data_IF_189252662512
#
_entry.id   IF_189252662512
#
_cell.length_a   1.000
_cell.length_b   1.000
_cell.length_c   1.000
_cell.angle_alpha   90.00
_cell.angle_beta   90.00
_cell.angle_gamma   90.00
#
_symmetry.space_group_name_H-M   'P 1'
#
loop_
_entity.id
_entity.type
_entity.pdbx_description
1 polymer ?
#
# COMPACT_ATOMS: atom_id res chain seq x y z
N UNK A 1 5.23 8.20 10.14
CA UNK A 1 5.44 9.28 9.74
C UNK A 1 6.10 8.68 8.03
N UNK A 2 5.42 10.31 7.04
CA UNK A 2 6.04 10.08 5.72
C UNK A 2 7.79 10.52 5.81
N UNK A 3 8.41 9.74 5.05
CA UNK A 3 9.96 10.19 5.38
C UNK A 3 10.49 9.61 3.97
N UNK A 4 11.28 10.26 2.66
CA UNK A 4 11.98 9.82 1.70
C UNK A 4 12.72 9.18 1.41
N UNK A 5 13.47 9.03 2.56
CA UNK A 5 14.86 8.17 3.06
C UNK A 5 13.94 6.63 3.65
N UNK A 6 12.87 6.33 3.99
CA UNK A 6 12.51 5.24 4.63
C UNK A 6 11.09 4.95 3.80
N UNK A 7 10.74 4.49 2.29
CA UNK A 7 9.66 4.43 2.02
C UNK A 7 9.17 2.98 2.05
N UNK A 8 8.16 2.57 1.89
CA UNK A 8 7.92 1.02 2.02
C UNK A 8 7.13 0.58 0.82
N UNK A 9 6.32 1.35 0.01
CA UNK A 9 5.23 1.18 -1.36
C UNK A 9 5.38 2.40 -2.19
N UNK A 10 4.80 3.34 -1.12
CA UNK A 10 4.61 4.29 -2.11
C UNK A 10 5.66 5.22 -1.88
N UNK A 11 5.99 5.86 -3.86
CA UNK A 11 7.10 6.86 -3.90
C UNK A 11 6.96 8.42 -3.26
N UNK A 12 7.61 8.17 -2.45
CA UNK A 12 7.38 9.70 -1.46
C UNK A 12 8.58 10.59 -2.32
N UNK A 13 8.39 12.01 -3.21
CA UNK A 13 9.26 12.89 -4.06
C UNK A 13 10.06 12.98 -2.06
N UNK A 14 11.15 13.80 -2.99
CA UNK A 14 11.63 14.58 -1.67
C UNK A 14 11.49 16.12 -1.80
N UNK A 15 10.26 16.19 -2.58
CA UNK A 15 9.17 17.38 -2.35
C UNK A 15 8.37 17.18 -1.04
N UNK A 16 8.41 15.87 -0.68
CA UNK A 16 7.43 15.37 0.75
C UNK A 16 8.00 15.56 1.80
N UNK A 17 7.51 16.74 2.43
CA UNK A 17 8.03 17.27 3.73
C UNK A 17 8.54 15.76 4.64
N UNK A 18 9.33 15.71 5.32
CA UNK A 18 9.06 14.01 6.13
C UNK A 18 8.40 15.27 7.69
N UNK A 19 7.20 14.10 7.78
CA UNK A 19 6.50 14.73 9.10
C UNK A 19 5.49 13.45 9.15
N UNK A 20 5.33 13.77 10.51
CA UNK A 20 3.75 12.83 11.35
C UNK A 20 2.64 13.58 10.98
N UNK A 21 2.15 12.77 10.18
CA UNK A 21 0.78 13.18 10.28
C UNK A 21 -0.12 12.73 11.37
N UNK A 22 -1.02 13.79 11.85
CA UNK A 22 -2.32 13.22 13.03
C UNK A 22 -3.22 12.28 12.29
N UNK A 23 -3.66 11.75 12.71
CA UNK A 23 -4.94 10.55 12.03
C UNK A 23 -6.04 10.38 13.34
N UNK A 24 -5.80 10.36 14.39
CA UNK A 24 -7.06 10.00 15.09
C UNK A 24 -6.53 10.17 16.42
N UNK A 25 -7.47 10.74 17.36
CA UNK A 25 -7.38 10.46 19.01
C UNK A 25 -7.76 9.03 19.17
N UNK A 26 -7.45 8.64 20.15
CA UNK A 26 -7.14 7.37 21.23
C UNK A 26 -7.96 7.54 22.75
N UNK A 27 -8.17 6.89 23.39
CA UNK A 27 -8.13 6.69 24.93
C UNK A 27 -7.60 5.29 25.15
N UNK A 28 -7.01 5.95 26.51
CA UNK A 28 -6.39 4.81 27.17
C UNK A 28 -7.13 3.71 28.04
N UNK A 29 -8.47 4.52 28.12
CA UNK A 29 -9.04 3.33 28.96
C UNK A 29 -9.61 2.24 27.91
N UNK A 30 -9.11 1.14 28.24
CA UNK A 30 -9.31 -0.59 27.94
C UNK A 30 -10.50 -0.99 27.72
N UNK A 31 -11.78 -0.19 28.71
CA UNK A 31 -13.52 -0.23 28.20
C UNK A 31 -13.75 -0.40 27.23
N UNK A 32 -13.37 0.76 26.44
CA UNK A 32 -13.99 1.20 25.22
C UNK A 32 -13.14 -0.17 24.28
N UNK A 33 -14.41 -0.64 22.84
CA UNK A 33 -13.68 -1.33 21.99
C UNK A 33 -12.63 -0.33 21.64
N UNK A 34 -10.93 -0.80 20.92
CA UNK A 34 -10.36 0.40 20.44
C UNK A 34 -10.96 1.25 18.89
N UNK A 35 -11.59 1.47 19.19
CA UNK A 35 -12.08 2.74 18.56
C UNK A 35 -11.33 4.22 18.73
N UNK A 36 -11.65 5.22 17.78
CA UNK A 36 -11.21 6.82 17.83
C UNK A 36 -12.26 7.15 18.91
N UNK A 37 -11.61 8.17 19.99
CA UNK A 37 -11.89 8.72 21.02
C UNK A 37 -13.20 9.98 20.52
N UNK A 38 -12.63 10.30 19.21
CA UNK A 38 -13.40 11.20 19.04
C UNK A 38 -13.83 10.74 17.36
N UNK A 39 -14.98 11.23 16.76
CA UNK A 39 -15.64 11.01 15.52
C UNK A 39 -14.27 11.75 14.98
N UNK A 40 -14.02 10.96 13.39
CA UNK A 40 -12.43 11.33 12.96
C UNK A 40 -12.84 12.80 12.42
N UNK A 41 -13.74 13.50 11.93
CA UNK A 41 -13.94 14.56 11.58
C UNK A 41 -13.85 15.81 12.50
N UNK A 42 -14.05 15.19 13.57
CA UNK A 42 -14.18 16.15 14.65
C UNK A 42 -12.54 16.18 15.52
N UNK A 43 -12.02 15.26 15.59
CA UNK A 43 -10.55 14.98 15.57
C UNK A 43 -9.67 15.66 15.00
N UNK A 44 -9.62 15.80 13.36
CA UNK A 44 -9.06 16.12 12.79
C UNK A 44 -8.80 17.71 12.60
N UNK A 45 -10.32 18.22 12.82
CA UNK A 45 -10.15 19.49 13.46
C UNK A 45 -9.53 20.30 14.33
N UNK A 46 -9.49 19.21 15.60
CA UNK A 46 -9.16 20.00 16.99
C UNK A 46 -7.17 19.67 16.74
N UNK A 47 -6.78 18.28 15.65
CA UNK A 47 -5.44 18.27 15.18
C UNK A 47 -5.00 19.75 14.13
N UNK A 48 -6.20 19.72 13.88
CA UNK A 48 -5.67 21.44 13.11
C UNK A 48 -5.61 22.76 13.76
N UNK A 49 -6.49 22.67 14.66
CA UNK A 49 -6.58 23.82 15.79
C UNK A 49 -5.13 23.99 16.61
N UNK A 50 -4.33 22.57 16.75
CA UNK A 50 -3.37 22.43 17.31
C UNK A 50 -1.86 23.12 16.70
N UNK A 51 -2.44 23.34 15.55
CA UNK A 51 -1.73 23.45 14.38
C UNK A 51 -0.71 22.37 13.68
N UNK A 52 -1.13 21.01 14.20
CA UNK A 52 -0.77 19.77 13.94
C UNK A 52 -1.55 18.98 12.20
N UNK A 53 0.05 18.80 11.63
CA UNK A 53 -0.26 17.99 10.25
C UNK A 53 -1.18 16.86 10.31
N UNK A 54 -2.35 17.47 9.76
CA UNK A 54 -3.67 16.46 9.72
C UNK A 54 -4.18 15.57 8.08
N UNK A 55 -4.72 14.80 7.85
CA UNK A 55 -5.10 14.30 6.63
C UNK A 55 -6.48 15.28 6.34
N UNK A 56 -6.13 16.06 4.83
CA UNK A 56 -6.99 17.41 4.40
C UNK A 56 -7.57 16.71 3.80
N UNK A 57 -8.05 15.30 3.11
CA UNK A 57 -9.47 15.14 2.60
C UNK A 57 -10.13 14.05 3.16
N UNK A 58 -11.80 14.10 3.23
CA UNK A 58 -12.43 12.89 3.58
C UNK A 58 -13.52 13.33 3.27
N UNK A 59 -14.47 12.22 2.90
CA UNK A 59 -15.72 12.30 2.41
C UNK A 59 -16.69 11.28 3.39
N UNK A 60 -17.84 11.76 3.24
CA UNK A 60 -19.18 11.38 4.43
C UNK A 60 -19.80 11.00 3.13
N UNK A 61 -20.49 9.30 3.66
CA UNK A 61 -21.46 8.30 2.79
C UNK A 61 -22.66 7.87 3.57
N UNK A 62 -23.87 7.91 3.02
CA UNK A 62 -24.74 8.03 4.04
C UNK A 62 -25.34 7.21 3.37
N UNK A 63 -24.73 6.13 2.71
CA UNK A 63 -25.84 5.34 1.78
C UNK A 63 -24.62 3.68 1.73
N UNK A 64 -25.91 2.50 2.46
CA UNK A 64 -24.77 1.46 1.91
C UNK A 64 -24.18 1.12 0.23
N UNK A 65 -24.65 1.13 -0.63
CA UNK A 65 -24.75 1.27 -2.00
C UNK A 65 -23.46 2.00 -2.20
N UNK A 66 -23.17 3.33 -2.08
CA UNK A 66 -22.59 4.01 -2.44
C UNK A 66 -20.96 3.69 -1.70
N UNK A 67 -21.24 3.01 -0.28
CA UNK A 67 -20.07 3.02 0.06
C UNK A 67 -19.90 1.50 -0.30
N UNK A 68 -20.50 0.18 -0.71
CA UNK A 68 -19.92 -1.07 -1.67
C UNK A 68 -18.93 -0.19 -2.78
N UNK A 69 -19.62 0.43 -3.77
CA UNK A 69 -19.41 0.90 -5.22
C UNK A 69 -18.13 1.56 -4.87
N UNK A 70 -18.10 2.72 -3.65
CA UNK A 70 -16.57 3.05 -3.17
C UNK A 70 -15.52 1.97 -2.85
N UNK A 71 -15.69 1.39 -2.19
CA UNK A 71 -14.83 0.22 -1.52
C UNK A 71 -14.52 -0.64 -3.18
N UNK A 72 -15.13 -1.14 -4.26
CA UNK A 72 -15.07 -1.41 -5.18
C UNK A 72 -14.19 -0.65 -6.04
N UNK A 73 -14.25 0.35 -5.78
CA UNK A 73 -13.69 1.47 -7.12
C UNK A 73 -12.17 1.85 -6.20
N UNK A 74 -11.98 1.42 -4.53
CA UNK A 74 -10.44 1.99 -3.95
C UNK A 74 -10.07 0.58 -4.52
N UNK A 75 -10.29 -0.53 -5.04
CA UNK A 75 -9.24 -1.59 -5.24
C UNK A 75 -8.27 -0.96 -6.57
N UNK A 76 -9.40 -0.29 -7.06
CA UNK A 76 -8.95 0.19 -9.02
C UNK A 76 -7.94 1.63 -8.56
N UNK A 77 -7.54 1.90 -7.36
CA UNK A 77 -6.64 3.17 -7.36
C UNK A 77 -4.80 2.87 -7.91
N UNK A 78 -4.53 3.51 -8.22
CA UNK A 78 -3.07 3.34 -8.31
C UNK A 78 -2.12 4.29 -7.93
N UNK A 79 -0.86 4.05 -7.38
CA UNK A 79 -0.12 4.86 -6.78
C UNK A 79 -0.16 5.14 -5.08
N UNK A 80 -1.20 4.60 -4.72
CA UNK A 80 -1.57 5.02 -3.09
C UNK A 80 -1.87 3.57 -2.88
N UNK A 81 -1.68 2.98 -1.42
CA UNK A 81 -2.06 2.62 -0.23
C UNK A 81 -3.47 1.63 -0.29
N UNK A 82 -4.45 3.23 -0.17
CA UNK A 82 -5.94 2.90 -0.61
C UNK A 82 -6.22 3.72 1.14
N UNK A 83 -7.32 3.33 1.35
CA UNK A 83 -8.10 4.42 2.57
C UNK A 83 -8.40 3.64 3.89
N UNK A 84 -8.51 4.43 4.95
CA UNK A 84 -9.25 4.14 5.84
C UNK A 84 -10.81 4.62 5.61
N UNK A 85 -11.51 3.44 5.81
CA UNK A 85 -13.39 3.64 5.96
C UNK A 85 -13.80 3.51 7.91
N UNK A 86 -13.68 4.85 8.17
CA UNK A 86 -14.81 4.73 9.48
C UNK A 86 -16.28 4.46 9.70
N UNK A 87 -16.44 4.20 10.43
CA UNK A 87 -18.01 3.90 10.78
C UNK A 87 -18.64 4.05 11.78
N UNK A 88 -19.69 5.17 11.83
CA UNK A 88 -20.38 5.34 12.46
C UNK A 88 -21.66 5.20 13.11
N UNK A 89 -22.18 5.42 14.19
CA UNK A 89 -23.23 5.11 14.49
C UNK A 89 -23.81 6.29 14.66
N UNK A 90 -25.89 6.16 14.94
CA UNK A 90 -26.52 7.47 15.10
C UNK A 90 -26.12 8.55 15.86
N UNK A 91 -25.15 8.05 16.97
CA UNK A 91 -24.79 9.90 17.87
C UNK A 91 -23.25 9.95 17.27
N UNK A 92 -23.04 9.40 16.00
CA UNK A 92 -21.44 10.08 15.68
C UNK A 92 -20.37 9.18 16.42
N UNK A 93 -20.73 8.15 17.06
CA UNK A 93 -19.67 7.50 17.94
C UNK A 93 -19.11 6.25 16.47
N UNK A 94 -17.81 6.30 16.68
CA UNK A 94 -17.02 5.39 15.79
C UNK A 94 -17.13 3.50 16.51
N UNK A 95 -17.91 2.92 15.64
CA UNK A 95 -17.88 1.77 15.97
C UNK A 95 -17.30 0.62 15.24
N UNK A 96 -16.48 0.73 14.09
CA UNK A 96 -15.85 0.26 13.75
C UNK A 96 -14.80 0.94 12.67
N UNK A 97 -13.29 0.85 12.21
CA UNK A 97 -12.63 0.82 11.01
C UNK A 97 -12.07 0.06 10.20
N UNK A 98 -12.63 0.29 8.66
CA UNK A 98 -11.56 -0.76 8.19
C UNK A 98 -10.66 0.17 6.74
N UNK A 99 -9.31 -0.80 7.21
CA UNK A 99 -8.33 -0.66 6.28
C UNK A 99 -8.80 -0.93 4.79
N UNK A 100 -9.26 -0.63 3.42
CA UNK A 100 -9.23 -0.81 2.46
C UNK A 100 -7.90 -0.55 2.03
N UNK A 101 -7.61 -1.35 1.32
CA UNK A 101 -5.89 -1.28 0.51
C UNK A 101 -6.37 -1.98 -0.98
N UNK A 102 -5.25 -0.77 -2.14
CA UNK A 102 -5.46 -1.02 -3.33
C UNK A 102 -4.69 -2.55 -4.05
N UNK A 103 -5.13 -2.99 -4.59
CA UNK A 103 -4.94 -4.14 -5.37
C UNK A 103 -3.65 -4.02 -6.03
N UNK A 104 -3.54 -2.79 -6.39
CA UNK A 104 -1.67 -2.30 -6.74
C UNK A 104 -0.69 -2.87 -5.47
N UNK A 105 -1.06 -1.67 -4.76
CA UNK A 105 -0.11 -2.04 -3.30
C UNK A 105 -0.08 -3.25 -2.44
N UNK A 106 -1.13 -3.88 -2.58
CA UNK A 106 -1.32 -5.51 -2.18
C UNK A 106 -0.11 -6.23 -2.83
N UNK A 107 -0.13 -6.21 -4.28
CA UNK A 107 0.92 -7.06 -4.77
C UNK A 107 2.30 -6.72 -4.88
N UNK A 108 2.19 -5.25 -4.93
CA UNK A 108 3.66 -4.60 -5.02
C UNK A 108 4.17 -4.84 -3.31
N UNK A 109 3.38 -4.73 -2.21
CA UNK A 109 4.06 -5.09 -0.65
C UNK A 109 4.59 -6.61 -1.25
N UNK A 110 3.71 -7.57 -1.80
CA UNK A 110 4.13 -9.22 -1.78
C UNK A 110 5.40 -9.62 -2.20
N UNK A 111 5.20 -8.95 -3.70
CA UNK A 111 6.48 -8.70 -4.58
C UNK A 111 8.18 -8.06 -3.47
N UNK A 112 7.58 -6.89 -3.35
CA UNK A 112 8.98 -6.35 -2.01
C UNK A 112 8.87 -7.36 -1.24
N UNK A 113 8.39 -7.91 -0.25
CA UNK A 113 8.77 -9.25 0.84
C UNK A 113 9.56 -10.05 0.17
N UNK A 114 9.12 -10.84 -1.48
CA UNK A 114 9.88 -11.99 -1.53
C UNK A 114 11.27 -11.35 -2.24
N UNK A 115 10.91 -10.25 -2.84
CA UNK A 115 12.69 -9.29 -3.46
C UNK A 115 13.42 -9.32 -1.98
N UNK A 116 13.07 -8.83 -0.96
CA UNK A 116 14.02 -8.26 0.12
C UNK A 116 14.50 -9.78 0.91
N UNK A 117 13.64 -10.86 0.90
CA UNK A 117 13.84 -11.74 1.05
C UNK A 117 14.97 -13.01 0.20
N UNK A 118 14.74 -12.41 -0.63
CA UNK A 118 15.72 -13.13 -2.74
C UNK A 118 17.15 -12.42 -2.09
N UNK A 119 17.19 -10.99 -2.17
CA UNK A 119 18.07 -10.32 -1.79
C UNK A 119 18.56 -10.60 -0.36
N UNK A 120 18.19 -10.91 0.54
CA UNK A 120 18.70 -11.17 1.79
C UNK A 120 19.48 -12.27 1.61
N UNK A 121 18.87 -13.53 1.22
CA UNK A 121 19.25 -14.53 0.98
C UNK A 121 20.63 -14.53 0.21
N UNK A 122 20.61 -14.17 -0.95
CA UNK A 122 21.79 -13.81 -1.83
C UNK A 122 23.08 -13.30 -1.30
N UNK A 123 22.51 -12.70 0.05
CA UNK A 123 23.72 -12.14 0.56
C UNK A 123 24.46 -13.33 1.11
N UNK A 124 23.15 -13.42 2.93
CA UNK A 124 24.00 -14.02 3.51
C UNK A 124 23.97 -15.69 3.21
N UNK A 125 23.57 -16.25 1.51
CA UNK A 125 23.80 -17.96 1.27
C UNK A 125 23.92 -17.97 0.15
N UNK A 126 25.41 -17.49 -0.64
CA UNK A 126 25.09 -17.21 -1.97
C UNK A 126 24.79 -18.48 -2.25
N UNK A 127 25.77 -19.69 -1.89
CA UNK A 127 25.53 -21.06 -2.38
C UNK A 127 24.21 -21.64 -1.96
N UNK A 128 23.65 -21.46 -1.88
CA UNK A 128 22.07 -21.64 -1.72
C UNK A 128 21.38 -21.20 -2.46
N UNK A 129 21.77 -20.10 -3.04
CA UNK A 129 20.97 -18.90 -3.70
C UNK A 129 20.20 -19.38 -4.70
N UNK A 130 19.06 -19.52 -5.20
CA UNK A 130 18.61 -19.81 -6.50
C UNK A 130 17.63 -19.25 -6.99
N UNK A 131 17.52 -18.60 -8.04
CA UNK A 131 17.07 -17.16 -8.57
C UNK A 131 15.79 -18.09 -9.38
N UNK A 132 15.66 -19.47 -9.66
CA UNK A 132 14.59 -20.08 -10.03
C UNK A 132 14.04 -20.38 -9.25
N UNK A 133 14.12 -20.88 -7.80
CA UNK A 133 13.26 -20.92 -6.82
C UNK A 133 12.35 -19.55 -5.80
N UNK A 134 13.36 -18.71 -6.28
CA UNK A 134 12.55 -17.35 -6.17
C UNK A 134 11.80 -16.82 -7.12
N UNK A 135 11.63 -17.04 -8.11
CA UNK A 135 10.67 -16.87 -8.67
C UNK A 135 9.69 -17.81 -8.74
N UNK A 136 9.37 -19.04 -8.64
CA UNK A 136 8.13 -20.22 -8.54
C UNK A 136 7.76 -19.53 -6.86
N UNK A 137 8.43 -18.46 -5.87
CA UNK A 137 8.27 -18.11 -4.82
C UNK A 137 6.97 -17.25 -5.30
N UNK A 138 7.18 -15.69 -6.19
CA UNK A 138 6.51 -14.81 -6.29
C UNK A 138 5.53 -15.06 -6.83
N UNK A 139 5.64 -16.33 -7.71
CA UNK A 139 4.52 -16.73 -9.15
C UNK A 139 3.53 -17.11 -8.23
N UNK A 140 4.24 -18.32 -7.21
CA UNK A 140 2.83 -18.89 -6.03
C UNK A 140 1.94 -18.11 -5.45
N UNK A 141 3.16 -16.92 -4.81
CA UNK A 141 2.06 -15.82 -4.05
C UNK A 141 1.67 -14.67 -4.99
N UNK A 142 1.39 -14.73 -5.84
CA UNK A 142 0.74 -14.08 -6.85
C UNK A 142 -0.45 -15.05 -7.19
N UNK A 143 -0.55 -16.11 -7.37
CA UNK A 143 -1.31 -17.08 -7.91
C UNK A 143 -2.69 -17.03 -6.17
N UNK A 144 -2.01 -17.33 -5.07
CA UNK A 144 -2.43 -17.16 -3.62
C UNK A 144 -3.51 -16.17 -3.57
N UNK A 145 -2.92 -15.05 -3.82
CA UNK A 145 -3.23 -13.49 -4.31
C UNK A 145 -4.84 -13.55 -5.31
N UNK A 146 -4.51 -14.56 -6.36
CA UNK A 146 -5.72 -14.05 -6.72
C UNK A 146 -6.87 -15.05 -7.02
N UNK A 147 -7.15 -15.54 -5.41
CA UNK A 147 -7.97 -16.87 -5.35
C UNK A 147 -9.07 -15.63 -4.39
N UNK A 148 -8.60 -14.51 -3.43
CA UNK A 148 -9.46 -13.64 -3.34
C UNK A 148 -9.43 -12.31 -3.15
N UNK A 149 -8.66 -11.75 -4.20
CA UNK A 149 -8.43 -10.89 -4.89
C UNK A 149 -9.65 -10.71 -6.14
N UNK A 150 -10.02 -9.82 -6.81
CA UNK A 150 -11.09 -9.52 -7.63
C UNK A 150 -10.12 -9.12 -9.17
N UNK A 151 -8.91 -10.45 -9.70
CA UNK A 151 -8.17 -10.17 -10.47
C UNK A 151 -8.44 -11.59 -11.40
N UNK A 152 -8.93 -10.80 -12.40
CA UNK A 152 -8.97 -11.84 -14.06
C UNK A 152 -7.57 -12.62 -14.36
N UNK A 153 -7.22 -13.33 -15.26
CA UNK A 153 -6.64 -14.38 -15.55
C UNK A 153 -5.53 -13.33 -16.01
N UNK A 154 -5.93 -12.49 -16.76
CA UNK A 154 -4.69 -11.61 -17.60
C UNK A 154 -3.80 -10.76 -16.70
N UNK A 155 -4.29 -9.88 -15.82
CA UNK A 155 -3.89 -9.29 -14.54
C UNK A 155 -3.23 -10.06 -14.19
N UNK A 156 -3.29 -11.93 -13.42
CA UNK A 156 -2.35 -12.34 -13.24
C UNK A 156 -1.11 -12.43 -13.72
N UNK A 157 -1.60 -13.10 -14.90
CA UNK A 157 -0.66 -13.23 -15.87
C UNK A 157 0.86 -12.25 -16.26
N UNK A 158 0.26 -10.86 -15.94
CA UNK A 158 0.86 -9.72 -16.28
C UNK A 158 1.89 -9.21 -14.88
N UNK A 159 0.79 -9.54 -14.03
CA UNK A 159 2.01 -9.39 -12.66
C UNK A 159 3.28 -10.36 -12.04
N UNK A 160 2.87 -11.94 -12.58
CA UNK A 160 3.59 -13.08 -12.47
C UNK A 160 4.52 -12.44 -13.74
N UNK A 161 4.44 -12.01 -14.75
CA UNK A 161 5.51 -11.61 -15.68
C UNK A 161 6.57 -10.55 -15.35
N UNK A 162 5.63 -9.68 -14.60
CA UNK A 162 6.52 -8.38 -14.31
C UNK A 162 7.02 -8.47 -12.92
N UNK A 163 6.69 -9.19 -11.96
CA UNK A 163 7.38 -9.65 -10.58
C UNK A 163 8.46 -10.80 -11.00
N UNK A 164 8.06 -11.86 -11.65
CA UNK A 164 9.61 -12.55 -12.35
C UNK A 164 10.42 -12.20 -12.78
N UNK A 165 10.41 -10.81 -14.10
CA UNK A 165 11.73 -9.76 -14.27
C UNK A 165 12.07 -8.75 -13.40
N UNK A 166 11.19 -8.62 -12.45
CA UNK A 166 11.89 -7.71 -11.20
C UNK A 166 12.73 -8.78 -10.41
N UNK A 167 12.44 -9.70 -9.96
CA UNK A 167 12.92 -10.59 -9.33
C UNK A 167 14.54 -11.17 -9.89
N UNK A 168 14.45 -11.23 -11.08
CA UNK A 168 15.28 -11.41 -11.90
C UNK A 168 16.71 -10.40 -11.70
N UNK A 169 15.91 -8.82 -11.71
CA UNK A 169 16.57 -7.38 -12.10
C UNK A 169 17.15 -7.37 -10.55
N UNK A 170 16.93 -7.63 -9.35
CA UNK A 170 17.38 -7.23 -8.31
C UNK A 170 18.33 -8.47 -7.91
N UNK A 171 18.02 -9.65 -8.03
CA UNK A 171 18.94 -10.48 -8.42
C UNK A 171 20.27 -10.50 -9.02
N UNK A 172 20.48 -9.84 -9.88
CA UNK A 172 21.73 -9.65 -10.59
C UNK A 172 22.94 -9.03 -9.96
N UNK A 173 23.86 -9.51 -10.71
CA UNK A 173 25.27 -8.93 -10.07
C UNK A 173 26.27 -7.95 -10.91
N UNK A 174 25.22 -7.57 -12.07
CA UNK A 174 25.43 -6.37 -13.46
C UNK A 174 25.10 -5.00 -12.75
N UNK A 175 24.16 -5.04 -11.91
CA UNK A 175 23.69 -3.78 -11.21
C UNK A 175 24.31 -3.42 -9.90
N UNK A 176 24.45 -2.04 -9.75
CA UNK A 176 25.16 -1.56 -8.72
C UNK A 176 24.49 -2.67 -7.30
N UNK A 177 25.25 -3.40 -6.72
CA UNK A 177 24.88 -4.16 -5.03
C UNK A 177 23.76 -3.72 -4.48
N UNK A 178 22.45 -4.23 -4.99
CA UNK A 178 20.89 -3.70 -4.36
C UNK A 178 20.78 -3.88 -2.93
N UNK A 179 21.22 -4.18 -1.73
CA UNK A 179 21.18 -4.32 -0.44
C UNK A 179 19.78 -4.55 0.11
N UNK A 180 20.24 -5.57 0.85
CA UNK A 180 18.82 -5.58 1.94
C UNK A 180 18.32 -4.61 2.28
N UNK A 181 19.18 -3.07 3.02
CA UNK A 181 18.83 -1.68 3.19
C UNK A 181 18.33 -0.87 2.33
N UNK A 182 18.48 -1.33 1.05
CA UNK A 182 17.64 -0.46 -0.29
C UNK A 182 16.92 -1.00 -0.24
N UNK A 183 16.01 -2.47 -0.51
CA UNK A 183 15.01 -3.02 -0.55
C UNK A 183 14.24 -2.66 0.57
N UNK A 184 14.69 -2.66 1.76
CA UNK A 184 13.98 -2.01 3.22
C UNK A 184 12.99 -0.28 3.21
N UNK A 185 14.32 0.16 2.54
CA UNK A 185 13.87 1.25 2.64
C UNK A 185 13.77 2.38 1.41
N UNK A 186 14.33 1.86 0.46
CA UNK A 186 14.08 2.15 -0.96
C UNK A 186 13.21 1.68 -2.19
N UNK A 187 12.57 0.31 -1.82
CA UNK A 187 11.99 -0.01 -2.91
C UNK A 187 11.48 0.22 -4.03
N UNK A 188 10.19 1.42 -3.33
CA UNK A 188 9.35 1.90 -4.57
C UNK A 188 10.87 2.78 -5.76
N UNK A 189 11.49 3.35 -4.71
CA UNK A 189 12.51 3.80 -6.28
C UNK A 189 12.85 3.00 -7.08
N UNK A 190 13.41 1.50 -6.42
CA UNK A 190 14.01 0.89 -7.34
C UNK A 190 12.87 0.13 -8.26
N UNK A 191 11.81 -0.16 -7.79
CA UNK A 191 11.28 -0.55 -8.36
C UNK A 191 10.67 0.48 -9.97
N UNK A 192 10.48 1.91 -9.74
CA UNK A 192 10.27 2.52 -10.44
C UNK A 192 11.29 2.96 -11.43
N UNK A 193 12.71 2.43 -10.58
CA UNK A 193 13.87 2.52 -11.90
C UNK A 193 13.89 0.92 -12.94
N UNK A 194 13.26 -0.13 -11.80
CA UNK A 194 13.35 -1.24 -12.64
C UNK A 194 12.03 -1.05 -14.01
N UNK A 195 11.28 -0.32 -13.96
CA UNK A 195 9.98 -0.21 -14.58
C UNK A 195 10.52 0.71 -15.77
N UNK A 196 11.30 1.44 -16.21
CA UNK A 196 11.60 2.63 -16.74
C UNK A 196 12.86 1.38 -16.85
N UNK A 197 13.89 1.00 -17.08
CA UNK A 197 15.27 0.05 -17.80
C UNK A 197 14.30 -0.55 -18.67
N UNK A 198 13.31 -1.38 -18.41
CA UNK A 198 13.01 -2.54 -18.66
C UNK A 198 11.33 -2.03 -19.85
N UNK A 199 11.31 -0.09 -19.84
CA UNK A 199 10.36 0.24 -20.51
C UNK A 199 8.62 -0.51 -20.44
N UNK A 200 8.95 -1.23 -19.17
CA UNK A 200 7.06 -1.80 -18.72
C UNK A 200 6.44 -0.81 -18.09
N UNK A 201 4.92 -1.24 -17.71
CA UNK A 201 3.99 -0.53 -16.60
C UNK A 201 3.83 -1.19 -16.22
N UNK A 202 3.60 -1.16 -14.61
CA UNK A 202 2.23 -1.85 -13.79
C UNK A 202 1.30 -0.83 -13.97
N UNK A 203 0.33 0.04 -14.65
CA UNK A 203 -0.92 0.81 -14.59
C UNK A 203 -1.53 0.06 -15.31
N UNK A 204 -0.89 -0.43 -16.35
CA UNK A 204 -1.76 -1.37 -17.81
C UNK A 204 -2.01 -2.73 -17.16
N UNK A 205 -1.76 -2.94 -16.04
CA UNK A 205 -2.55 -4.62 -15.46
C UNK A 205 -3.63 -4.48 -14.33
N UNK A 206 -4.05 -3.11 -14.03
CA UNK A 206 -5.36 -3.36 -13.37
C UNK A 206 -6.18 -2.00 -14.04
N UNK A 207 -7.42 -1.83 -14.21
CA UNK A 207 -8.16 -1.15 -14.48
C UNK A 207 -8.23 0.60 -13.83
N UNK A 208 -6.88 1.00 -13.71
CA UNK A 208 -6.04 1.60 -12.71
C UNK A 208 -6.79 3.31 -13.21
N UNK A 209 -7.72 4.02 -12.30
CA UNK A 209 -7.46 4.94 -12.32
C UNK A 209 -6.85 6.15 -11.55
N UNK A 210 -6.64 7.24 -12.44
CA UNK A 210 -5.54 8.32 -11.87
C UNK A 210 -6.19 9.29 -11.15
N UNK A 211 -7.39 9.25 -10.61
CA UNK A 211 -8.43 9.62 -9.33
C UNK A 211 -7.43 9.98 -8.19
N UNK A 212 -7.10 11.15 -7.77
CA UNK A 212 -7.03 11.37 -6.30
C UNK A 212 -7.94 10.78 -5.65
N UNK A 213 -7.74 9.83 -5.19
CA UNK A 213 -8.59 9.35 -3.96
C UNK A 213 -8.78 10.15 -2.39
N UNK A 214 -9.41 10.40 -2.04
CA UNK A 214 -9.56 11.20 -0.30
C UNK A 214 -8.85 10.13 0.04
N UNK A 215 -8.27 10.78 1.11
CA UNK A 215 -7.15 10.49 2.65
C UNK A 215 -7.73 8.76 3.63
N UNK A 216 -9.19 9.86 3.49
CA UNK A 216 -9.69 9.24 4.46
C UNK A 216 -11.69 9.19 4.15
N UNK A 217 -12.17 7.81 4.81
CA UNK A 217 -14.04 7.87 4.02
C UNK A 217 -14.58 7.91 5.52
N UNK A 218 -15.82 8.33 5.96
CA UNK A 218 -16.82 8.52 7.05
C UNK A 218 -18.01 7.57 6.38
N UNK A 219 -18.35 7.17 6.85
CA UNK A 219 -19.61 6.26 6.64
C UNK A 219 -20.86 6.23 7.99
N UNK A 220 -21.73 7.11 7.66
CA UNK A 220 -22.89 7.19 8.92
C UNK A 220 -24.14 6.73 7.86
N UNK A 221 -24.77 5.44 8.56
CA UNK A 221 -25.89 4.94 7.96
C UNK A 221 -26.52 5.64 8.39
#
# INVERSE_FOLDING_TARGET
MLNHRHQHVEELSSAVPNCIKFLTWSSHELEGLGTPLLPPDEGLKVAENLGWPAITSHLVINSLIEAKTLMEKIRTWYGVEGCVVYFLDSHNKTIGLLKHKTLWYILLRAIRQKARSAVQNRISRPDRFSISNRVAQVEKRIKELSSWLPMDEECVIEWIKISTLFMRYVSCEKEKEIENNDMQNLFPVIWSRFLADKGISDKGTILCTNENPPEQFIFKP
#
